data_IF_851810942845
#
_entry.id   IF_851810942845
#
_cell.length_a   1.000
_cell.length_b   1.000
_cell.length_c   1.000
_cell.angle_alpha   90.00
_cell.angle_beta   90.00
_cell.angle_gamma   90.00
#
_symmetry.space_group_name_H-M   'P 1'
#
loop_
_entity.id
_entity.type
_entity.pdbx_description
1 polymer ?
#
# COMPACT_ATOMS: atom_id res chain seq x y z
N UNK A 1 -22.48 -2.77 14.43
CA UNK A 1 -21.85 -2.65 15.21
C UNK A 1 -20.40 -2.78 13.93
N UNK A 2 -19.18 -2.28 14.17
CA UNK A 2 -18.12 -3.22 12.75
C UNK A 2 -17.54 -1.69 11.96
N UNK A 3 -17.07 -0.65 12.15
CA UNK A 3 -16.28 -0.08 11.60
C UNK A 3 -14.62 -0.78 11.85
N UNK A 4 -14.26 -1.19 10.84
CA UNK A 4 -12.80 -1.99 11.25
C UNK A 4 -11.53 -1.21 11.86
N UNK A 5 -11.21 -2.16 12.86
CA UNK A 5 -10.33 -1.52 13.92
C UNK A 5 -9.21 -0.55 13.17
N UNK A 6 -9.11 -0.58 12.12
CA UNK A 6 -7.56 0.27 11.32
C UNK A 6 -8.61 1.92 11.37
N UNK A 7 -9.95 1.73 10.50
CA UNK A 7 -10.63 3.14 10.99
C UNK A 7 -10.75 3.71 12.03
N UNK A 8 -10.88 2.99 13.34
CA UNK A 8 -11.78 3.30 14.22
C UNK A 8 -10.53 4.04 14.86
N UNK A 9 -9.29 3.15 14.68
CA UNK A 9 -7.84 3.40 15.54
C UNK A 9 -7.25 4.92 14.99
N UNK A 10 -7.43 5.18 13.47
CA UNK A 10 -7.20 6.71 12.91
C UNK A 10 -8.42 7.76 13.55
N UNK A 11 -9.32 7.53 13.72
CA UNK A 11 -10.41 8.36 13.87
C UNK A 11 -10.31 9.00 15.59
N UNK A 12 -9.77 8.05 16.47
CA UNK A 12 -9.94 8.66 18.18
C UNK A 12 -8.64 8.66 18.51
N UNK A 13 -7.58 8.14 17.84
CA UNK A 13 -6.25 8.23 18.30
C UNK A 13 -5.27 9.32 17.92
N UNK A 14 -5.00 9.22 16.66
CA UNK A 14 -4.77 10.26 15.72
C UNK A 14 -2.92 9.96 15.75
N UNK A 15 -2.90 8.87 15.35
CA UNK A 15 -1.70 8.12 15.47
C UNK A 15 -0.48 8.47 14.68
N UNK A 16 0.83 9.03 14.56
CA UNK A 16 1.75 9.58 14.32
C UNK A 16 2.19 8.22 13.12
N UNK A 17 1.80 7.06 13.57
CA UNK A 17 2.71 6.26 12.90
C UNK A 17 1.54 4.71 12.98
N UNK A 18 0.78 4.20 11.22
CA UNK A 18 0.29 3.00 11.49
C UNK A 18 1.19 2.08 11.04
N UNK A 19 1.03 1.00 11.79
CA UNK A 19 1.63 -0.37 11.42
C UNK A 19 0.54 -1.52 11.30
N UNK A 20 0.27 -2.10 10.15
CA UNK A 20 -0.35 -2.98 9.70
C UNK A 20 0.16 -4.24 9.13
N UNK A 21 -0.36 -5.39 9.36
CA UNK A 21 -0.29 -6.41 8.20
C UNK A 21 -0.91 -6.88 7.35
N UNK A 22 -0.56 -7.62 6.15
CA UNK A 22 -1.81 -7.98 5.07
C UNK A 22 -3.21 -6.93 4.85
N UNK A 23 -2.39 -5.42 4.39
CA UNK A 23 -3.45 -4.80 3.64
C UNK A 23 -3.95 -5.25 2.14
N UNK A 24 -5.07 -5.24 2.20
CA UNK A 24 -5.98 -5.57 1.06
C UNK A 24 -7.49 -5.49 0.90
N UNK A 25 -8.09 -4.93 2.32
CA UNK A 25 -9.48 -4.85 1.74
C UNK A 25 -9.54 -3.61 1.48
N UNK A 26 -11.26 -2.79 1.24
CA UNK A 26 -11.70 -1.62 0.66
C UNK A 26 -11.09 -0.95 1.63
N UNK A 27 -11.68 -1.35 2.61
CA UNK A 27 -12.17 -0.64 4.56
C UNK A 27 -10.52 -0.33 4.53
N UNK A 28 -10.36 -1.11 4.53
CA UNK A 28 -8.08 -0.66 4.95
C UNK A 28 -7.57 0.32 4.06
N UNK A 29 -7.97 -0.17 2.99
CA UNK A 29 -7.15 1.45 1.95
C UNK A 29 -7.81 2.61 2.36
N UNK A 30 -9.01 2.20 2.75
CA UNK A 30 -9.97 4.00 3.33
C UNK A 30 -9.06 4.09 4.87
N UNK A 31 -9.14 3.39 5.06
CA UNK A 31 -8.31 3.77 6.69
C UNK A 31 -6.97 4.12 6.55
N UNK A 32 -6.55 3.74 5.80
CA UNK A 32 -5.13 4.49 5.30
C UNK A 32 -5.30 5.68 4.55
N UNK A 33 -5.71 5.89 3.66
CA UNK A 33 -5.93 6.83 3.06
C UNK A 33 -6.22 8.41 4.27
N UNK A 34 -7.04 8.21 5.27
CA UNK A 34 -7.72 8.93 6.56
C UNK A 34 -6.46 9.11 7.23
N UNK A 35 -5.63 7.62 7.71
CA UNK A 35 -4.62 8.45 8.37
C UNK A 35 -3.44 9.07 7.77
N UNK A 36 -2.94 9.04 6.25
CA UNK A 36 -1.91 9.90 5.64
C UNK A 36 -2.78 11.08 5.63
N UNK A 37 -3.95 11.59 5.45
CA UNK A 37 -4.98 13.23 5.41
C UNK A 37 -4.03 13.55 6.60
N UNK A 38 -4.30 13.18 7.58
CA UNK A 38 -4.19 13.33 9.26
C UNK A 38 -2.70 13.46 9.16
N UNK A 39 -1.83 13.32 8.46
CA UNK A 39 -0.41 13.09 8.82
C UNK A 39 0.19 12.09 9.44
N UNK A 40 -0.27 11.05 9.38
CA UNK A 40 0.42 9.53 9.87
C UNK A 40 1.29 9.03 8.92
N UNK A 41 2.34 8.84 9.34
CA UNK A 41 3.43 7.66 8.67
C UNK A 41 2.57 6.20 8.33
N UNK A 42 2.76 5.84 7.18
CA UNK A 42 2.15 4.20 7.27
C UNK A 42 3.24 3.14 7.02
N UNK A 43 2.93 1.88 7.64
CA UNK A 43 3.88 0.44 7.40
C UNK A 43 2.86 -0.05 7.30
N UNK A 44 2.96 -0.77 6.16
CA UNK A 44 2.16 -2.16 5.73
C UNK A 44 2.97 -3.19 5.47
N UNK A 45 2.46 -4.58 5.35
CA UNK A 45 2.53 -5.60 4.24
C UNK A 45 1.40 -5.95 3.86
N UNK A 46 1.64 -6.64 2.42
CA UNK A 46 0.99 -6.97 1.65
C UNK A 46 1.50 -8.15 0.64
N UNK A 47 1.03 -9.56 0.68
CA UNK A 47 1.04 -10.57 -0.01
C UNK A 47 0.60 -10.35 -1.43
N UNK A 48 1.80 -10.57 -2.22
CA UNK A 48 1.63 -10.70 -3.88
C UNK A 48 2.81 -11.24 -4.29
N UNK A 49 2.74 -11.65 -5.41
CA UNK A 49 4.39 -12.03 -6.12
C UNK A 49 5.05 -11.20 -6.60
N UNK A 50 4.48 -10.34 -7.21
CA UNK A 50 5.06 -8.65 -8.23
C UNK A 50 4.44 -7.88 -8.12
N UNK A 51 4.47 -6.38 -8.58
CA UNK A 51 3.81 -5.03 -9.12
C UNK A 51 2.42 -5.49 -9.44
N UNK A 52 2.54 -5.96 -10.79
CA UNK A 52 1.35 -6.73 -11.70
C UNK A 52 0.45 -7.13 -11.00
N UNK A 53 0.54 -7.85 -9.97
CA UNK A 53 -0.29 -8.79 -9.36
C UNK A 53 -0.70 -8.38 -8.46
N UNK A 54 -0.16 -7.09 -7.59
CA UNK A 54 -1.13 -6.26 -6.68
C UNK A 54 -1.39 -4.95 -7.68
N UNK A 55 -1.04 -4.90 -8.49
CA UNK A 55 -2.21 -3.50 -9.33
C UNK A 55 -3.23 -4.41 -10.03
N UNK A 56 -3.57 -5.45 -10.22
CA UNK A 56 -4.60 -6.09 -10.35
C UNK A 56 -5.98 -6.10 -9.01
N UNK A 57 -5.10 -5.78 -7.89
CA UNK A 57 -6.22 -5.90 -7.14
C UNK A 57 -6.66 -4.46 -6.66
N UNK A 58 -7.87 -3.98 -6.40
CA UNK A 58 -8.73 -2.89 -6.82
C UNK A 58 -7.96 -2.50 -5.92
N UNK A 59 -8.25 -2.49 -4.21
CA UNK A 59 -7.56 -1.62 -2.68
C UNK A 59 -6.09 -1.57 -2.66
N UNK A 60 -5.54 -2.12 -3.36
CA UNK A 60 -4.06 -2.03 -3.41
C UNK A 60 -3.56 -1.41 -4.92
N UNK A 61 -4.46 -1.10 -6.10
CA UNK A 61 -3.79 -0.32 -6.95
C UNK A 61 -4.77 0.90 -6.54
N UNK A 62 -5.40 1.59 -6.06
CA UNK A 62 -6.09 2.18 -5.88
C UNK A 62 -5.22 3.25 -4.81
N UNK A 63 -4.25 2.66 -3.44
CA UNK A 63 -3.56 3.10 -2.91
C UNK A 63 -1.94 3.30 -3.40
N UNK A 64 -1.42 2.81 -4.40
CA UNK A 64 -0.35 2.63 -5.31
C UNK A 64 -0.87 3.82 -6.42
N UNK A 65 -1.60 3.85 -7.16
CA UNK A 65 -2.01 4.98 -7.77
C UNK A 65 -2.19 6.38 -7.48
N UNK A 66 -2.52 6.63 -6.01
CA UNK A 66 -2.85 7.84 -5.05
C UNK A 66 -1.59 8.18 -4.30
N UNK A 67 -0.32 7.41 -5.03
CA UNK A 67 1.07 7.54 -4.09
C UNK A 67 0.89 7.86 -3.22
N UNK A 68 0.49 6.45 -1.91
CA UNK A 68 0.43 6.91 -0.45
C UNK A 68 1.66 6.52 0.00
N UNK A 69 2.52 5.59 -0.58
CA UNK A 69 3.55 4.61 -0.62
C UNK A 69 4.55 5.49 -0.93
N UNK A 70 5.70 5.84 -0.73
CA UNK A 70 7.31 6.41 -1.02
C UNK A 70 8.34 5.21 -1.12
N UNK A 71 8.00 4.21 -0.67
CA UNK A 71 8.63 2.79 -0.95
C UNK A 71 7.64 2.00 -1.12
N UNK A 72 8.50 0.71 -1.95
CA UNK A 72 7.55 -0.55 -1.82
C UNK A 72 9.42 -1.69 -1.76
N UNK A 73 8.80 -2.38 -0.96
CA UNK A 73 9.79 -3.61 -0.90
C UNK A 73 9.60 -4.83 -1.22
N UNK A 74 10.04 -5.85 -1.76
CA UNK A 74 9.76 -7.08 -2.26
C UNK A 74 10.77 -7.77 -1.78
N UNK A 75 9.98 -8.83 -0.41
CA UNK A 75 10.57 -9.25 0.06
C UNK A 75 10.56 -11.10 -0.10
N UNK A 76 11.36 -12.16 -0.15
CA UNK A 76 11.54 -13.31 -0.87
C UNK A 76 12.00 -14.39 0.67
N UNK A 77 11.92 -15.78 0.31
CA UNK A 77 12.59 -16.39 1.15
C UNK A 77 13.53 -17.47 0.37
N UNK A 78 14.02 -17.16 -0.80
CA UNK A 78 14.89 -17.65 -2.03
C UNK A 78 16.31 -17.92 -1.34
N UNK A 79 16.70 -17.16 -1.16
CA UNK A 79 18.04 -16.87 0.00
C UNK A 79 17.91 -16.90 1.13
N UNK A 80 17.04 -17.48 2.35
CA UNK A 80 16.86 -16.86 3.07
C UNK A 80 15.73 -16.12 3.82
N UNK A 81 15.14 -16.23 5.24
CA UNK A 81 13.82 -15.54 5.04
C UNK A 81 14.02 -14.00 5.57
N UNK A 82 13.52 -13.04 4.55
CA UNK A 82 13.73 -11.45 4.60
C UNK A 82 14.77 -11.15 3.21
N UNK A 83 14.82 -12.00 2.35
CA UNK A 83 15.98 -12.06 1.51
C UNK A 83 15.22 -10.51 0.36
N UNK A 84 15.81 -9.11 0.17
CA UNK A 84 15.34 -8.14 -0.47
C UNK A 84 15.33 -8.59 -1.74
N UNK A 85 14.75 -8.69 -2.66
CA UNK A 85 14.27 -9.00 -3.97
C UNK A 85 14.73 -7.75 -4.93
N UNK A 86 13.86 -6.99 -4.32
CA UNK A 86 13.48 -5.20 -4.96
C UNK A 86 13.01 -4.40 -3.98
N UNK A 87 13.40 -2.53 -4.47
CA UNK A 87 13.18 -1.80 -3.93
C UNK A 87 12.68 -0.84 -4.81
N UNK A 88 11.62 -0.12 -4.69
CA UNK A 88 10.91 0.51 -5.82
C UNK A 88 11.11 2.02 -5.02
N UNK A 89 11.66 2.94 -5.12
CA UNK A 89 11.70 4.74 -4.73
C UNK A 89 10.55 5.17 -5.24
N UNK A 90 9.95 6.01 -4.68
CA UNK A 90 8.80 7.22 -4.95
C UNK A 90 8.75 7.26 -6.84
N UNK A 91 10.17 7.59 -7.26
CA UNK A 91 10.39 7.92 -8.76
C UNK A 91 10.29 6.48 -9.48
N UNK A 92 10.72 5.56 -8.94
CA UNK A 92 10.78 4.20 -9.79
C UNK A 92 9.54 3.54 -9.89
N UNK A 93 8.50 4.15 -8.71
CA UNK A 93 6.91 3.35 -8.92
C UNK A 93 6.53 4.18 -10.03
N UNK A 94 6.85 5.73 -10.09
CA UNK A 94 6.22 6.41 -11.25
C UNK A 94 6.47 5.79 -12.53
N UNK A 95 7.80 5.32 -12.82
CA UNK A 95 7.93 4.89 -14.14
C UNK A 95 7.69 3.62 -14.48
N UNK A 96 7.03 2.61 -13.62
CA UNK A 96 6.83 1.07 -14.33
C UNK A 96 5.42 1.62 -14.03
N UNK A 97 4.61 2.48 -13.31
CA UNK A 97 2.68 2.81 -13.75
C UNK A 97 2.41 3.62 -14.84
N UNK A 98 3.62 4.41 -15.16
CA UNK A 98 3.55 4.67 -16.44
C UNK A 98 3.71 4.24 -17.37
N UNK A 99 4.23 3.26 -17.44
CA UNK A 99 4.40 2.40 -18.40
C UNK A 99 3.19 1.70 -18.98
N UNK A 100 2.56 1.55 -18.07
CA UNK A 100 1.27 0.99 -18.24
C UNK A 100 -0.07 2.21 -18.34
N UNK A 101 0.08 3.21 -18.43
CA UNK A 101 -0.82 4.95 -18.80
C UNK A 101 -1.38 4.57 -20.13
N UNK A 102 -1.30 3.67 -20.94
CA UNK A 102 -1.72 3.67 -22.28
C UNK A 102 -3.02 2.70 -22.22
N UNK A 103 -4.04 2.88 -21.52
CA UNK A 103 -5.55 2.62 -21.74
C UNK A 103 -6.07 2.60 -20.08
N UNK A 104 -6.62 3.33 -19.85
CA UNK A 104 -8.49 3.51 -19.64
C UNK A 104 -8.82 4.89 -19.66
N UNK A 105 -9.93 5.40 -21.17
CA UNK A 105 -10.12 6.23 -20.94
C UNK A 105 -11.70 6.36 -20.19
N UNK A 106 -12.15 6.94 -19.13
CA UNK A 106 -13.46 7.40 -19.09
C UNK A 106 -13.21 7.83 -17.34
#
# INVERSE_FOLDING_TARGET
DGCPKMMMLVRFMSPQLLVTDKLGRPEDARAVEEAVKTGASILATVQGDCLEDLMKRPSIAYLLQQRLFERIVFLSRRKGPGTVEEIYGGETVKSRLKAEEIGYVF
#
